data_IF_198266636823
#
_entry.id   IF_198266636823
#
_cell.length_a   1.000
_cell.length_b   1.000
_cell.length_c   1.000
_cell.angle_alpha   90.00
_cell.angle_beta   90.00
_cell.angle_gamma   90.00
#
_symmetry.space_group_name_H-M   'P 1'
#
loop_
_entity.id
_entity.type
_entity.pdbx_description
1 polymer ?
#
# COMPACT_ATOMS: atom_id res chain seq x y z
N UNK A 1 14.03 77.77 14.01
CA UNK A 1 15.54 77.88 12.92
C UNK A 1 15.99 76.35 13.25
N UNK A 2 15.80 75.50 11.43
CA UNK A 2 16.71 73.92 11.42
C UNK A 2 17.45 73.68 12.94
N UNK A 3 16.72 72.16 13.16
CA UNK A 3 17.29 70.56 12.04
C UNK A 3 16.72 70.03 13.08
N UNK A 4 15.63 68.95 12.64
CA UNK A 4 15.92 67.24 12.26
C UNK A 4 16.87 66.75 12.89
N UNK A 5 16.18 65.55 13.08
CA UNK A 5 15.34 64.26 13.03
C UNK A 5 15.39 62.95 14.12
N UNK A 6 14.85 62.24 13.46
CA UNK A 6 14.65 60.45 14.66
C UNK A 6 13.91 60.54 15.95
N UNK A 7 13.10 59.48 16.07
CA UNK A 7 12.61 58.57 15.44
C UNK A 7 11.15 57.93 16.33
N UNK A 8 10.44 58.06 15.24
CA UNK A 8 9.13 56.74 15.40
C UNK A 8 8.77 56.21 16.72
N UNK A 9 7.32 56.71 17.43
CA UNK A 9 6.17 56.53 16.96
C UNK A 9 5.60 54.99 16.98
N UNK A 10 4.43 54.72 18.12
CA UNK A 10 3.96 54.17 18.14
C UNK A 10 3.94 52.45 18.23
N UNK A 11 3.25 51.58 18.83
CA UNK A 11 1.82 51.49 19.56
C UNK A 11 1.58 49.75 19.47
N UNK A 12 0.84 49.84 20.28
CA UNK A 12 0.00 48.77 19.65
C UNK A 12 -0.27 47.20 19.29
N UNK A 13 -0.13 46.58 20.03
CA UNK A 13 -0.95 44.86 20.01
C UNK A 13 -2.46 45.08 19.10
N UNK A 14 -2.35 44.55 18.27
CA UNK A 14 -3.24 44.07 17.49
C UNK A 14 -2.87 42.77 16.37
N UNK A 15 -3.13 41.64 16.57
CA UNK A 15 -2.74 40.70 15.04
C UNK A 15 -3.04 39.18 15.65
N UNK A 16 -4.71 39.03 15.66
CA UNK A 16 -5.35 37.45 15.68
C UNK A 16 -4.75 36.73 14.60
N UNK A 17 -4.55 35.71 14.81
CA UNK A 17 -4.47 34.81 13.41
C UNK A 17 -3.79 34.90 12.67
N UNK A 18 -2.63 34.47 12.54
CA UNK A 18 -1.26 33.92 11.50
C UNK A 18 -0.65 33.04 11.62
N UNK A 19 -0.51 31.47 11.42
CA UNK A 19 -0.24 30.49 10.32
C UNK A 19 -0.76 29.60 10.28
N UNK A 20 -1.91 29.42 9.59
CA UNK A 20 -2.22 28.06 8.80
C UNK A 20 -1.52 28.35 7.80
N UNK A 21 -0.30 27.80 7.45
CA UNK A 21 0.33 27.59 6.56
C UNK A 21 -0.42 26.50 5.71
N UNK A 22 -1.83 27.17 5.13
CA UNK A 22 -2.35 26.31 4.09
C UNK A 22 -1.55 25.90 2.77
N UNK A 23 -0.32 25.24 3.14
CA UNK A 23 -0.02 24.55 1.79
C UNK A 23 -1.53 24.10 1.12
N UNK A 24 -0.86 24.49 -0.26
CA UNK A 24 -1.98 24.15 -1.55
C UNK A 24 -2.78 22.94 -0.90
N UNK A 25 -4.49 23.29 -0.93
CA UNK A 25 -5.07 22.27 -0.46
C UNK A 25 -4.96 20.81 -1.07
N UNK A 26 -4.31 20.16 -0.41
CA UNK A 26 -4.42 18.65 -0.60
C UNK A 26 -5.43 18.56 -0.01
N UNK A 27 -6.41 17.80 -0.97
CA UNK A 27 -7.81 17.12 -0.85
C UNK A 27 -7.67 16.25 -0.10
N UNK A 28 -8.53 16.91 1.30
CA UNK A 28 -8.11 16.42 3.04
C UNK A 28 -8.06 14.49 2.81
N UNK A 29 -6.94 14.14 3.60
CA UNK A 29 -7.22 12.55 3.63
C UNK A 29 -8.30 12.51 4.65
N UNK A 30 -9.33 11.43 4.27
CA UNK A 30 -10.51 11.36 4.65
C UNK A 30 -10.55 9.71 4.71
N UNK A 31 -10.92 9.15 6.07
CA UNK A 31 -11.16 7.56 6.89
C UNK A 31 -12.07 7.37 5.43
N UNK A 32 -12.02 6.71 4.59
CA UNK A 32 -13.04 5.40 3.49
C UNK A 32 -13.16 4.55 4.30
N UNK A 33 -14.76 3.73 4.53
CA UNK A 33 -15.02 2.65 4.96
C UNK A 33 -16.19 1.84 4.13
N UNK A 34 -15.59 0.20 4.35
CA UNK A 34 -16.67 -0.85 2.98
C UNK A 34 -16.33 -1.60 3.35
N UNK A 35 -17.22 -2.67 3.30
CA UNK A 35 -17.39 -4.13 3.88
C UNK A 35 -16.99 -4.48 5.24
N UNK A 36 -15.40 -4.95 4.85
CA UNK A 36 -14.50 -5.02 5.76
C UNK A 36 -13.34 -4.62 6.10
N UNK A 37 -13.22 -3.52 5.43
CA UNK A 37 -12.19 -2.60 4.86
C UNK A 37 -12.30 -0.90 5.65
N UNK A 38 -11.27 -0.26 6.18
CA UNK A 38 -11.00 0.94 6.04
C UNK A 38 -9.70 1.37 5.75
N UNK A 39 -9.40 2.68 5.11
CA UNK A 39 -8.12 3.07 4.89
C UNK A 39 -8.26 4.34 4.94
N UNK A 40 -7.15 5.44 5.05
CA UNK A 40 -6.71 6.74 4.84
C UNK A 40 -6.65 7.05 3.79
N UNK A 41 -7.09 8.20 2.55
CA UNK A 41 -6.19 8.51 1.51
C UNK A 41 -7.28 9.81 0.89
N UNK A 42 -6.73 10.24 -0.20
CA UNK A 42 -7.97 11.57 -0.62
C UNK A 42 -9.03 11.24 -0.92
N UNK A 43 -10.11 12.34 -1.19
CA UNK A 43 -11.56 12.13 -0.76
C UNK A 43 -12.07 11.81 -1.68
N UNK A 44 -11.75 12.10 -2.57
CA UNK A 44 -11.57 11.81 -4.11
C UNK A 44 -11.30 10.32 -4.73
N UNK A 45 -10.60 9.72 -4.12
CA UNK A 45 -10.35 8.43 -4.70
C UNK A 45 -11.45 7.43 -4.14
N UNK A 46 -11.62 5.94 -4.75
CA UNK A 46 -12.40 5.15 -4.29
C UNK A 46 -11.89 3.90 -4.36
N UNK A 47 -12.98 2.89 -3.53
CA UNK A 47 -12.59 1.42 -3.45
C UNK A 47 -13.79 0.52 -4.01
N UNK A 48 -13.31 -0.63 -4.42
CA UNK A 48 -14.49 -1.38 -4.81
C UNK A 48 -13.73 -2.76 -3.64
N UNK A 49 -14.83 -3.31 -2.82
CA UNK A 49 -14.22 -3.90 -1.51
C UNK A 49 -15.15 -5.58 -1.59
N UNK A 50 -14.58 -6.71 -1.50
CA UNK A 50 -15.35 -7.74 -1.34
C UNK A 50 -14.97 -7.98 0.21
N UNK A 51 -15.34 -9.14 0.47
CA UNK A 51 -15.20 -10.03 1.93
C UNK A 51 -13.45 -10.42 2.22
N UNK A 52 -12.73 -10.38 1.29
CA UNK A 52 -11.12 -10.46 1.30
C UNK A 52 -10.40 -10.04 0.53
N UNK A 53 -10.68 -8.88 0.17
CA UNK A 53 -9.82 -8.00 -0.96
C UNK A 53 -10.47 -6.73 -1.17
N UNK A 54 -9.64 -5.68 -1.66
CA UNK A 54 -9.80 -4.49 -1.72
C UNK A 54 -9.25 -3.54 -3.16
N UNK A 55 -9.79 -3.29 -3.88
CA UNK A 55 -9.08 -2.19 -4.95
C UNK A 55 -9.53 -1.25 -4.69
N UNK A 56 -7.98 0.25 -4.21
CA UNK A 56 -8.22 1.49 -4.41
C UNK A 56 -7.74 2.26 -5.38
N UNK A 57 -8.07 2.78 -6.25
CA UNK A 57 -7.92 3.78 -7.41
C UNK A 57 -8.46 5.19 -7.28
N UNK A 58 -7.07 6.11 -7.72
CA UNK A 58 -7.24 7.40 -8.63
C UNK A 58 -8.47 7.07 -9.19
N UNK A 59 -9.29 8.74 -8.66
CA UNK A 59 -9.78 9.02 -10.66
C UNK A 59 -9.83 8.84 -11.49
N UNK A 60 -8.54 8.77 -11.90
CA UNK A 60 -8.60 9.02 -13.58
C UNK A 60 -7.71 7.46 -13.71
N UNK A 61 -8.17 6.55 -12.34
CA UNK A 61 -7.48 4.96 -13.15
C UNK A 61 -6.03 4.78 -12.84
N UNK A 62 -5.22 5.78 -12.73
CA UNK A 62 -3.88 5.21 -13.10
C UNK A 62 -3.08 4.92 -11.70
N UNK A 63 -3.02 5.09 -10.95
CA UNK A 63 -2.56 5.18 -9.50
C UNK A 63 -3.74 4.05 -8.65
N UNK A 64 -3.33 3.43 -7.72
CA UNK A 64 -4.26 2.05 -7.43
C UNK A 64 -3.42 1.04 -6.98
N UNK A 65 -4.20 0.31 -5.94
CA UNK A 65 -3.86 -0.55 -5.23
C UNK A 65 -4.50 -1.71 -5.10
N UNK A 66 -4.46 -3.18 -5.53
CA UNK A 66 -5.20 -4.31 -5.72
C UNK A 66 -4.67 -4.87 -4.52
N UNK A 67 -5.38 -5.34 -3.49
CA UNK A 67 -4.81 -6.36 -2.61
C UNK A 67 -6.23 -7.51 -1.93
N UNK A 68 -5.57 -8.81 -2.06
CA UNK A 68 -6.18 -9.96 -1.93
C UNK A 68 -5.81 -10.90 -0.73
N UNK A 69 -6.60 -11.31 -0.26
CA UNK A 69 -6.08 -13.00 0.60
C UNK A 69 -6.60 -13.92 0.38
N UNK A 70 -6.56 -15.07 0.49
CA UNK A 70 -7.25 -16.26 0.79
C UNK A 70 -6.42 -17.12 1.87
N UNK A 71 -7.50 -18.15 2.51
CA UNK A 71 -6.76 -19.23 2.97
C UNK A 71 -7.12 -20.70 2.02
N UNK A 72 -5.73 -21.21 1.77
CA UNK A 72 -5.66 -22.46 1.10
C UNK A 72 -5.06 -23.60 1.56
N UNK A 73 -5.10 -24.44 1.00
CA UNK A 73 -3.89 -26.11 1.03
C UNK A 73 -2.74 -25.50 1.48
N UNK A 74 -1.60 -26.11 2.28
CA UNK A 74 -0.22 -25.54 2.14
C UNK A 74 -0.02 -26.31 0.78
N UNK A 75 1.11 -25.77 -0.08
CA UNK A 75 1.56 -26.31 -1.21
C UNK A 75 2.54 -27.63 -0.75
N UNK A 76 2.34 -28.51 -0.98
CA UNK A 76 2.99 -29.99 -1.01
C UNK A 76 4.67 -29.87 -0.72
N UNK A 77 5.39 -29.62 0.09
CA UNK A 77 6.58 -29.64 0.08
C UNK A 77 7.23 -30.18 1.24
N UNK A 78 8.94 -30.17 1.27
CA UNK A 78 9.45 -30.80 2.29
C UNK A 78 9.87 -29.91 3.22
N UNK A 79 9.56 -28.58 3.51
CA UNK A 79 9.56 -27.60 4.56
C UNK A 79 8.38 -26.47 4.02
N UNK A 80 8.42 -25.80 4.77
CA UNK A 80 7.23 -24.45 4.41
C UNK A 80 8.28 -23.53 3.57
N UNK A 81 9.56 -23.27 3.98
CA UNK A 81 10.16 -22.42 2.54
C UNK A 81 10.24 -22.85 1.42
N UNK A 82 10.22 -23.99 1.05
CA UNK A 82 10.12 -24.89 -0.32
C UNK A 82 8.65 -24.60 -0.52
N UNK A 83 7.49 -24.37 0.51
CA UNK A 83 6.14 -24.73 -0.45
C UNK A 83 5.44 -23.19 -0.49
N UNK A 84 6.02 -22.28 0.50
CA UNK A 84 6.60 -20.62 -0.22
C UNK A 84 6.98 -20.41 -1.40
N UNK A 85 8.35 -21.14 -1.91
CA UNK A 85 8.79 -20.81 -3.09
C UNK A 85 8.01 -21.33 -4.08
N UNK A 86 7.56 -22.54 -3.93
CA UNK A 86 6.35 -23.45 -4.95
C UNK A 86 5.17 -22.71 -4.83
N UNK A 87 4.60 -21.96 -4.11
CA UNK A 87 3.76 -21.10 -3.96
C UNK A 87 3.97 -19.89 -4.82
N UNK A 88 4.67 -19.00 -4.77
CA UNK A 88 5.18 -17.80 -5.20
C UNK A 88 5.39 -18.05 -6.76
N UNK A 89 5.97 -19.27 -7.15
CA UNK A 89 6.92 -19.16 -8.29
C UNK A 89 5.54 -19.71 -9.25
N UNK A 90 4.19 -20.54 -8.78
CA UNK A 90 3.22 -20.28 -9.24
C UNK A 90 2.07 -19.58 -9.85
N UNK A 91 2.21 -18.42 -9.02
CA UNK A 91 1.72 -17.17 -8.61
C UNK A 91 2.26 -15.76 -9.54
N UNK A 92 3.75 -16.34 -9.84
CA UNK A 92 4.50 -15.45 -11.05
C UNK A 92 4.11 -15.95 -12.40
N UNK A 93 3.48 -17.13 -12.50
CA UNK A 93 3.13 -17.71 -14.16
C UNK A 93 1.70 -16.97 -14.69
N UNK A 94 0.82 -16.88 -12.96
CA UNK A 94 -0.50 -15.89 -13.46
C UNK A 94 -0.49 -15.10 -14.15
N UNK A 95 0.04 -14.34 -14.01
CA UNK A 95 0.79 -12.43 -14.25
C UNK A 95 1.41 -12.27 -16.19
N UNK A 96 1.03 -12.98 -16.74
CA UNK A 96 1.06 -13.17 -18.30
C UNK A 96 0.84 -11.77 -18.48
N UNK A 97 1.96 -11.24 -19.39
CA UNK A 97 1.73 -9.92 -19.72
C UNK A 97 2.00 -8.50 -19.12
N UNK A 98 2.95 -8.95 -17.65
CA UNK A 98 3.64 -7.95 -17.41
C UNK A 98 5.39 -8.44 -17.41
N UNK A 99 5.80 -7.13 -17.48
CA UNK A 99 7.23 -7.16 -17.37
C UNK A 99 8.01 -7.27 -16.11
N UNK A 100 8.58 -8.26 -15.63
CA UNK A 100 9.48 -7.84 -14.54
C UNK A 100 10.86 -7.77 -15.01
N UNK A 101 10.58 -6.25 -14.09
CA UNK A 101 11.83 -5.65 -13.75
C UNK A 101 12.85 -5.97 -13.08
N UNK A 102 12.69 -6.39 -11.49
CA UNK A 102 13.34 -7.06 -10.70
C UNK A 102 12.71 -7.72 -10.20
N UNK A 103 13.11 -9.06 -9.54
CA UNK A 103 12.53 -10.07 -9.03
C UNK A 103 13.31 -9.88 -7.42
N UNK A 104 12.94 -9.60 -6.46
CA UNK A 104 13.37 -9.47 -5.21
C UNK A 104 13.29 -10.71 -4.74
N UNK A 105 14.01 -10.65 -3.44
CA UNK A 105 14.67 -12.06 -2.57
C UNK A 105 13.20 -12.42 -2.19
N UNK A 106 12.85 -13.93 -1.82
CA UNK A 106 12.28 -14.43 -0.59
C UNK A 106 12.76 -14.05 0.74
N UNK A 107 11.96 -13.43 1.53
CA UNK A 107 12.35 -13.09 2.86
C UNK A 107 11.68 -13.71 3.51
N UNK A 108 12.14 -14.65 4.62
CA UNK A 108 11.18 -14.62 5.88
C UNK A 108 11.04 -13.63 7.20
N UNK A 109 9.33 -13.35 6.94
CA UNK A 109 9.24 -12.16 7.55
C UNK A 109 8.77 -12.49 8.89
N UNK A 110 8.54 -13.29 9.25
CA UNK A 110 8.14 -13.92 10.72
C UNK A 110 7.68 -15.43 10.87
N UNK A 111 7.75 -16.05 12.32
CA UNK A 111 7.69 -17.63 12.09
C UNK A 111 6.78 -18.26 10.81
N UNK A 112 7.63 -19.09 9.80
CA UNK A 112 6.70 -19.60 8.20
C UNK A 112 5.70 -18.53 8.24
N UNK A 113 6.30 -17.31 7.84
CA UNK A 113 6.07 -16.26 7.06
C UNK A 113 6.93 -15.62 5.94
N UNK A 114 6.72 -16.27 4.59
CA UNK A 114 7.47 -15.24 3.42
C UNK A 114 6.78 -14.44 2.70
N UNK A 115 7.88 -13.99 2.61
CA UNK A 115 7.23 -12.52 1.50
C UNK A 115 8.28 -12.36 -0.13
N UNK A 116 7.42 -12.14 -0.48
CA UNK A 116 8.29 -11.30 -2.19
C UNK A 116 7.68 -10.48 -2.62
N UNK A 117 8.82 -9.53 -3.00
CA UNK A 117 8.65 -8.33 -3.98
C UNK A 117 9.00 -8.39 -4.91
N UNK A 118 8.24 -7.87 -5.67
CA UNK A 118 8.56 -8.06 -7.32
C UNK A 118 8.38 -6.59 -8.27
N UNK A 119 8.84 -5.76 -8.31
CA UNK A 119 9.00 -4.37 -9.52
C UNK A 119 8.73 -5.13 -10.83
N UNK A 120 7.46 -4.41 -10.94
CA UNK A 120 6.75 -4.59 -12.44
C UNK A 120 6.22 -3.22 -13.37
N UNK A 121 6.35 -3.70 -14.81
CA UNK A 121 5.97 -2.75 -15.06
C UNK A 121 4.94 -3.07 -16.59
N UNK A 122 3.72 -2.71 -16.83
CA UNK A 122 2.90 -2.76 -17.64
C UNK A 122 2.29 -1.66 -18.49
N UNK A 123 2.30 -2.12 -20.00
CA UNK A 123 2.57 -1.30 -20.73
C UNK A 123 3.53 -1.28 -21.84
N UNK A 124 3.39 0.01 -22.67
CA UNK A 124 4.41 0.72 -23.37
C UNK A 124 4.25 2.05 -23.21
N UNK A 125 5.70 2.75 -23.82
CA UNK A 125 5.96 3.92 -24.13
C UNK A 125 5.42 4.86 -22.89
N UNK A 126 4.85 6.65 -23.37
CA UNK A 126 4.48 7.42 -21.69
C UNK A 126 3.35 6.84 -21.20
N UNK A 127 2.21 5.93 -21.57
CA UNK A 127 1.24 5.32 -20.66
C UNK A 127 2.00 3.87 -19.75
N UNK A 128 3.35 3.72 -20.17
CA UNK A 128 3.28 2.31 -19.24
C UNK A 128 3.21 3.37 -17.49
N UNK A 129 2.58 1.49 -17.02
CA UNK A 129 2.86 1.87 -15.68
C UNK A 129 4.24 1.04 -15.00
N UNK A 130 4.06 1.65 -13.49
CA UNK A 130 5.51 1.14 -12.81
C UNK A 130 4.87 0.73 -11.38
N UNK A 131 5.10 -0.14 -11.30
CA UNK A 131 4.47 -1.17 -9.60
C UNK A 131 5.43 -1.96 -8.90
N UNK A 132 4.87 -2.20 -8.16
CA UNK A 132 5.26 -3.24 -6.82
C UNK A 132 4.54 -4.40 -6.79
N UNK A 133 4.57 -5.83 -6.88
CA UNK A 133 3.52 -6.98 -6.89
C UNK A 133 4.21 -7.83 -5.41
N UNK A 134 3.53 -7.77 -4.11
CA UNK A 134 4.06 -8.37 -3.29
C UNK A 134 2.98 -9.66 -3.02
N UNK A 135 3.72 -10.67 -2.69
CA UNK A 135 3.19 -11.74 -2.54
C UNK A 135 3.73 -12.60 -1.01
N UNK A 136 2.79 -12.93 -0.35
CA UNK A 136 2.99 -13.47 1.11
C UNK A 136 2.03 -15.06 0.66
N UNK A 137 2.99 -15.56 1.79
CA UNK A 137 2.56 -17.09 1.98
C UNK A 137 2.93 -17.03 3.85
N UNK A 138 2.01 -17.70 4.37
CA UNK A 138 2.15 -17.75 5.62
C UNK A 138 1.21 -19.09 6.60
N UNK A 139 1.84 -19.66 7.63
CA UNK A 139 1.09 -20.90 7.88
C UNK A 139 -0.15 -19.64 8.89
N UNK A 140 -1.53 -20.90 8.25
CA UNK A 140 -2.71 -20.43 8.87
C UNK A 140 -3.14 -20.90 9.79
N UNK A 141 -2.06 -22.31 10.43
CA UNK A 141 -2.54 -22.93 11.56
C UNK A 141 -1.45 -23.47 12.41
N UNK A 142 -1.58 -24.40 13.22
CA UNK A 142 -0.22 -25.20 13.66
C UNK A 142 -0.24 -26.46 12.76
N UNK A 143 -1.35 -26.89 12.31
CA UNK A 143 -0.93 -28.44 12.04
C UNK A 143 -0.50 -28.30 10.85
N UNK A 144 0.02 -27.29 9.93
CA UNK A 144 0.83 -27.72 8.60
C UNK A 144 -0.23 -27.78 7.49
N UNK A 145 -1.30 -27.81 7.22
CA UNK A 145 -1.98 -27.88 6.32
C UNK A 145 -2.79 -27.18 5.36
N UNK A 146 -3.08 -25.75 6.65
CA UNK A 146 -3.36 -24.29 6.00
C UNK A 146 -2.54 -23.57 5.79
N UNK A 147 -2.52 -22.39 4.62
CA UNK A 147 -1.70 -21.68 4.24
C UNK A 147 -2.49 -20.22 3.95
N UNK A 148 -1.71 -19.34 4.99
CA UNK A 148 -2.43 -18.28 4.58
C UNK A 148 -1.82 -17.30 3.04
N UNK A 149 -2.29 -17.26 1.59
CA UNK A 149 -1.32 -16.40 0.52
C UNK A 149 -2.34 -14.86 0.71
N UNK A 150 -2.00 -13.68 0.52
CA UNK A 150 -1.97 -12.60 -0.01
C UNK A 150 -1.03 -12.00 -1.29
N UNK A 151 -2.02 -11.54 -2.08
CA UNK A 151 -1.52 -10.94 -3.40
C UNK A 151 -1.71 -9.56 -3.49
N UNK A 152 -0.97 -8.39 -3.44
CA UNK A 152 -1.07 -6.88 -3.70
C UNK A 152 -0.35 -6.67 -4.56
N UNK A 153 -0.87 -5.49 -5.60
CA UNK A 153 -0.23 -4.85 -6.66
C UNK A 153 -0.69 -3.24 -6.33
N UNK A 154 0.39 -3.13 -6.08
CA UNK A 154 0.77 -1.20 -6.39
C UNK A 154 1.33 -0.79 -7.87
N UNK A 155 0.42 -0.32 -8.04
CA UNK A 155 0.63 0.63 -9.45
C UNK A 155 0.24 1.85 -10.21
N UNK A 156 1.26 3.07 -10.41
CA UNK A 156 1.20 4.09 -10.73
C UNK A 156 2.17 4.42 -12.51
N UNK A 157 1.48 5.23 -12.85
CA UNK A 157 2.50 6.17 -14.08
C UNK A 157 4.05 6.12 -14.15
N UNK A 158 4.62 5.59 -14.71
CA UNK A 158 6.28 5.36 -14.86
C UNK A 158 6.55 5.96 -14.58
N UNK A 159 6.55 7.38 -15.42
CA UNK A 159 6.68 8.71 -15.15
C UNK A 159 7.05 9.41 -13.43
N UNK A 160 6.10 9.28 -12.53
CA UNK A 160 5.44 9.52 -11.19
C UNK A 160 5.88 8.36 -10.01
N UNK A 161 6.48 7.30 -10.96
CA UNK A 161 6.68 6.07 -9.92
C UNK A 161 7.53 6.09 -8.35
N UNK A 162 8.11 7.56 -7.99
CA UNK A 162 8.90 7.65 -6.30
C UNK A 162 8.11 8.43 -6.18
N UNK A 163 7.06 9.43 -6.29
CA UNK A 163 6.49 9.68 -5.56
C UNK A 163 4.91 9.03 -5.34
N UNK A 164 4.31 8.45 -6.81
CA UNK A 164 2.97 7.94 -6.57
C UNK A 164 3.24 6.58 -5.88
N UNK A 165 4.31 5.94 -5.74
CA UNK A 165 4.16 4.52 -4.66
C UNK A 165 4.67 4.55 -3.35
N UNK A 166 5.04 6.23 -2.99
CA UNK A 166 4.86 6.44 -1.66
C UNK A 166 3.54 6.69 -0.89
N UNK A 167 2.91 7.42 -1.61
CA UNK A 167 1.16 7.55 -1.47
C UNK A 167 0.66 6.18 -1.23
N UNK A 168 1.01 5.52 -2.38
CA UNK A 168 0.17 4.28 -2.28
C UNK A 168 0.70 3.41 -1.19
N UNK A 169 1.81 3.22 -0.93
CA UNK A 169 2.18 2.58 0.27
C UNK A 169 1.91 2.95 1.89
N UNK A 170 1.22 4.38 1.97
CA UNK A 170 0.99 5.34 2.51
C UNK A 170 -0.60 5.02 3.14
N UNK A 171 -1.11 4.86 1.83
CA UNK A 171 -2.16 4.16 1.99
C UNK A 171 -2.79 2.92 2.49
N UNK A 172 -1.87 1.77 1.95
CA UNK A 172 -1.86 0.64 2.21
C UNK A 172 -1.16 0.47 4.03
N UNK A 173 -0.38 1.14 4.65
CA UNK A 173 -0.42 1.28 6.00
C UNK A 173 -1.23 1.44 6.44
N UNK A 174 -1.95 2.70 6.26
CA UNK A 174 -3.65 2.75 7.05
C UNK A 174 -4.34 1.89 6.64
N UNK A 175 -4.93 0.97 5.77
CA UNK A 175 -5.85 -0.09 5.10
C UNK A 175 -5.95 -0.81 6.49
N UNK A 176 -6.83 -0.80 7.02
CA UNK A 176 -7.12 -2.20 8.09
C UNK A 176 -8.16 -2.57 7.17
N UNK A 177 -8.39 -4.35 7.76
CA UNK A 177 -9.00 -5.58 7.64
C UNK A 177 -9.49 -5.82 9.14
N UNK A 178 -11.04 -6.16 9.11
CA UNK A 178 -12.10 -6.07 10.16
C UNK A 178 -13.07 -7.39 9.87
N UNK A 179 -12.78 -7.87 9.20
CA UNK A 179 -13.69 -9.41 8.56
C UNK A 179 -12.67 -10.16 9.05
N UNK A 180 -13.59 -11.89 8.63
CA UNK A 180 -12.57 -13.43 8.96
C UNK A 180 -11.91 -13.37 8.11
N UNK A 181 -10.68 -14.39 8.78
CA UNK A 181 -10.17 -15.22 7.83
C UNK A 181 -8.89 -14.54 7.62
N UNK A 182 -8.43 -13.24 8.00
CA UNK A 182 -7.46 -12.82 8.04
C UNK A 182 -6.23 -13.90 9.13
N UNK A 183 -4.91 -14.48 9.23
CA UNK A 183 -4.58 -14.93 9.62
C UNK A 183 -4.12 -13.94 10.68
N UNK A 184 -4.42 -14.13 12.31
CA UNK A 184 -3.35 -13.62 13.29
C UNK A 184 -2.28 -14.23 12.89
N UNK A 185 -0.94 -13.32 12.74
CA UNK A 185 0.80 -14.01 12.54
C UNK A 185 0.53 -14.25 13.97
N UNK A 186 1.77 -15.17 14.25
CA UNK A 186 2.14 -16.32 15.73
C UNK A 186 2.09 -15.35 16.86
N UNK A 187 2.22 -13.87 16.49
CA UNK A 187 1.91 -12.67 17.52
C UNK A 187 0.79 -11.85 17.81
N UNK A 188 -0.39 -12.32 17.07
CA UNK A 188 -1.56 -11.71 17.08
C UNK A 188 -1.72 -10.74 16.43
N UNK A 189 -0.73 -10.02 15.63
CA UNK A 189 -0.81 -9.03 14.88
C UNK A 189 -1.10 -9.67 12.95
N UNK A 190 -2.14 -8.85 12.76
CA UNK A 190 -2.74 -9.22 11.14
C UNK A 190 -1.47 -9.09 10.17
N UNK A 191 -1.56 -10.36 9.70
CA UNK A 191 -0.29 -10.86 8.50
C UNK A 191 -0.44 -9.44 7.39
#
# INVERSE_FOLDING_TARGET
MKRSTLSLVLAALLAAALLTASGPASARDKVHRCTNWSWTGPSNWSAVCSKQGISISSPDGRRGIDWGFSNIFCVAASSYRQSAARFIASQRQSIKGLRFVRKGRLRKVGRNYFRQTIIVTAGRGRRAGKGQLVFDYAAADTTGQYCYQSSKLFMVPRGDYRRGIRQLLRIYRSTGYFGPGLPKGPNGEPA
#
